data_IF_488454514862
#
_entry.id   IF_488454514862
#
_cell.length_a   1.000
_cell.length_b   1.000
_cell.length_c   1.000
_cell.angle_alpha   90.00
_cell.angle_beta   90.00
_cell.angle_gamma   90.00
#
_symmetry.space_group_name_H-M   'P 1'
#
loop_
_entity.id
_entity.type
_entity.pdbx_description
1 polymer ?
#
# COMPACT_ATOMS: atom_id res chain seq x y z
N UNK A 1 -19.51 33.03 10.97
CA UNK A 1 -18.30 32.65 11.12
C UNK A 1 -17.51 32.75 9.68
N UNK A 2 -15.97 32.59 10.08
CA UNK A 2 -15.00 31.98 8.93
C UNK A 2 -15.10 30.69 8.87
N UNK A 3 -14.81 30.24 7.76
CA UNK A 3 -14.33 28.62 7.71
C UNK A 3 -13.19 27.72 8.36
N UNK A 4 -13.08 27.08 9.05
CA UNK A 4 -12.23 26.69 9.35
C UNK A 4 -11.50 25.99 7.91
N UNK A 5 -9.74 26.27 8.41
CA UNK A 5 -9.32 25.76 7.58
C UNK A 5 -8.31 24.62 7.85
N UNK A 6 -8.95 23.66 7.23
CA UNK A 6 -7.80 22.18 7.50
C UNK A 6 -7.21 21.46 6.61
N UNK A 7 -6.04 21.31 6.54
CA UNK A 7 -5.13 21.13 5.85
C UNK A 7 -4.94 19.52 6.20
N UNK A 8 -4.78 18.47 5.08
CA UNK A 8 -5.08 17.09 4.98
C UNK A 8 -4.09 16.49 4.07
N UNK A 9 -2.59 16.29 4.75
CA UNK A 9 -1.81 15.53 4.16
C UNK A 9 -1.61 14.17 4.02
N UNK A 10 -1.42 14.15 2.92
CA UNK A 10 -1.51 12.61 1.32
C UNK A 10 -2.89 12.30 1.47
N UNK A 11 -3.21 12.45 -0.11
CA UNK A 11 -4.21 11.99 -0.74
C UNK A 11 -4.79 10.04 -0.89
N UNK A 12 -4.07 8.99 -0.32
CA UNK A 12 -4.87 8.17 0.14
C UNK A 12 -6.12 8.25 0.76
N UNK A 13 -6.98 6.82 0.68
CA UNK A 13 -8.48 6.67 1.23
C UNK A 13 -8.47 7.49 2.52
N UNK A 14 -7.62 7.13 3.22
CA UNK A 14 -7.68 7.76 4.76
C UNK A 14 -7.70 9.42 4.58
N UNK A 15 -7.32 10.32 3.49
CA UNK A 15 -7.61 11.14 3.28
C UNK A 15 -8.37 11.55 2.85
N UNK A 16 -8.81 11.30 1.98
CA UNK A 16 -10.08 11.17 1.08
C UNK A 16 -11.74 10.85 2.06
N UNK A 17 -11.54 10.08 2.95
CA UNK A 17 -12.02 9.54 3.77
C UNK A 17 -12.26 10.55 5.22
N UNK A 18 -11.16 11.04 5.73
CA UNK A 18 -11.25 12.26 6.64
C UNK A 18 -11.81 13.64 5.83
N UNK A 19 -11.13 13.99 4.70
CA UNK A 19 -12.13 15.25 3.86
C UNK A 19 -13.47 15.06 3.76
N UNK A 20 -14.09 13.77 3.24
CA UNK A 20 -15.56 13.45 3.31
C UNK A 20 -16.44 13.89 4.45
N UNK A 21 -15.46 13.12 5.52
CA UNK A 21 -16.08 13.47 6.96
C UNK A 21 -16.09 14.73 7.56
N UNK A 22 -15.20 15.69 7.12
CA UNK A 22 -15.04 17.25 6.98
C UNK A 22 -16.35 17.88 6.74
N UNK A 23 -16.16 17.75 5.23
CA UNK A 23 -17.38 18.33 4.58
C UNK A 23 -18.65 18.12 5.04
N UNK A 24 -19.24 16.74 5.03
CA UNK A 24 -20.16 16.24 6.02
C UNK A 24 -20.67 17.00 7.50
N UNK A 25 -19.54 17.06 7.79
CA UNK A 25 -20.15 17.56 9.24
C UNK A 25 -20.21 19.35 8.77
N UNK A 26 -19.79 19.84 8.61
CA UNK A 26 -19.90 20.92 7.60
C UNK A 26 -21.76 21.34 6.82
N UNK A 27 -21.81 20.43 6.28
CA UNK A 27 -22.94 20.09 5.42
C UNK A 27 -24.46 19.46 6.61
N UNK A 28 -24.15 19.33 7.81
CA UNK A 28 -25.43 18.79 8.86
C UNK A 28 -25.40 20.04 9.90
N UNK A 29 -25.07 20.92 10.19
CA UNK A 29 -24.57 22.27 10.92
C UNK A 29 -24.81 23.32 10.80
N UNK A 30 -25.27 23.94 11.50
CA UNK A 30 -24.88 25.70 10.44
C UNK A 30 -23.90 26.16 11.49
N UNK A 31 -23.41 25.80 12.65
CA UNK A 31 -22.10 25.67 13.26
C UNK A 31 -20.61 25.75 13.31
N UNK A 32 -20.62 24.86 12.02
CA UNK A 32 -19.07 24.69 11.49
C UNK A 32 -19.17 25.18 10.12
N UNK A 33 -18.14 25.55 9.58
CA UNK A 33 -17.75 25.33 7.98
C UNK A 33 -16.29 25.14 7.99
N UNK A 34 -15.92 24.65 6.83
CA UNK A 34 -14.91 24.31 6.98
C UNK A 34 -14.20 24.23 5.45
N UNK A 35 -12.88 24.54 5.07
CA UNK A 35 -12.07 24.50 3.94
C UNK A 35 -10.74 23.66 3.57
N UNK A 36 -10.88 23.11 3.35
CA UNK A 36 -10.04 21.89 2.97
C UNK A 36 -8.93 21.86 2.00
N UNK A 37 -8.12 21.74 2.56
CA UNK A 37 -6.69 21.59 1.49
C UNK A 37 -5.94 20.18 1.50
N UNK A 38 -5.95 19.70 0.37
CA UNK A 38 -5.12 18.43 0.38
C UNK A 38 -3.63 18.56 -0.52
N UNK A 39 -3.05 18.33 0.42
CA UNK A 39 -1.32 18.31 0.45
C UNK A 39 -0.78 16.86 -0.31
N UNK A 40 -0.40 16.40 -1.21
CA UNK A 40 -0.02 15.37 -1.65
C UNK A 40 1.25 15.40 -2.51
N UNK A 41 2.29 14.19 -2.24
CA UNK A 41 3.74 14.19 -2.49
C UNK A 41 3.80 14.05 -3.92
N UNK A 42 2.99 13.52 -4.81
CA UNK A 42 2.64 13.07 -5.99
C UNK A 42 2.29 14.11 -6.81
N UNK A 43 2.12 13.85 -8.17
CA UNK A 43 1.59 14.95 -9.34
C UNK A 43 -0.34 14.23 -9.25
N UNK A 44 -0.22 12.55 -8.77
CA UNK A 44 -1.39 11.83 -8.81
C UNK A 44 -1.93 11.49 -7.28
N UNK A 45 -3.22 11.27 -7.31
CA UNK A 45 -3.56 11.37 -6.04
C UNK A 45 -3.94 10.13 -5.68
N UNK A 46 -4.97 9.57 -4.47
CA UNK A 46 -5.57 8.29 -4.57
C UNK A 46 -4.50 7.41 -3.84
N UNK A 47 -3.18 8.16 -3.33
CA UNK A 47 -2.18 6.88 -2.98
C UNK A 47 -1.85 5.81 -3.71
N UNK A 48 -2.49 4.30 -2.56
CA UNK A 48 -2.56 3.23 -2.90
C UNK A 48 -3.53 2.46 -3.62
N UNK A 49 -4.31 3.56 -3.64
CA UNK A 49 -5.43 2.81 -4.93
C UNK A 49 -5.12 2.81 -6.26
N UNK A 50 -3.95 3.67 -6.77
CA UNK A 50 -3.20 4.04 -7.60
C UNK A 50 -2.22 3.13 -7.97
N UNK A 51 -1.23 2.91 -6.77
CA UNK A 51 -0.04 2.99 -6.48
C UNK A 51 0.39 1.56 -6.09
N UNK A 52 -0.67 0.90 -5.60
CA UNK A 52 -0.68 -0.72 -4.43
C UNK A 52 -1.58 -1.34 -5.47
N UNK A 53 -2.56 -1.56 -5.66
CA UNK A 53 -3.75 -2.07 -5.57
C UNK A 53 -3.42 -2.82 -7.68
N UNK A 54 -3.34 -4.08 -7.07
CA UNK A 54 -2.88 -4.81 -8.52
C UNK A 54 -3.49 -4.18 -9.76
N UNK A 55 -2.69 -4.43 -10.93
CA UNK A 55 -3.21 -3.56 -11.90
C UNK A 55 -4.69 -4.78 -12.53
N UNK A 56 -4.23 -6.07 -12.33
CA UNK A 56 -5.55 -6.81 -12.52
C UNK A 56 -6.59 -6.91 -11.41
N UNK A 57 -6.87 -5.90 -10.79
CA UNK A 57 -8.04 -5.70 -9.52
C UNK A 57 -8.41 -4.38 -9.37
N UNK A 58 -9.21 -3.67 -10.62
CA UNK A 58 -9.32 -3.03 -11.08
C UNK A 58 -10.85 -2.54 -10.73
N UNK A 59 -11.78 -3.27 -10.13
CA UNK A 59 -12.87 -3.41 -9.36
C UNK A 59 -12.52 -2.22 -7.93
N UNK A 60 -11.26 -2.43 -7.28
CA UNK A 60 -11.00 -2.60 -5.72
C UNK A 60 -11.06 -0.75 -6.34
N UNK A 61 -10.06 -0.40 -7.57
CA UNK A 61 -10.04 0.96 -7.83
C UNK A 61 -11.34 1.87 -7.90
N UNK A 62 -12.09 1.60 -8.63
CA UNK A 62 -13.39 2.42 -8.52
C UNK A 62 -13.78 3.20 -7.22
N UNK A 63 -13.19 2.94 -5.93
CA UNK A 63 -13.66 3.94 -4.95
C UNK A 63 -12.97 5.01 -5.17
N UNK A 64 -12.07 5.20 -6.59
CA UNK A 64 -11.92 6.57 -6.91
C UNK A 64 -12.71 7.57 -7.04
N UNK A 65 -13.50 7.23 -7.88
CA UNK A 65 -15.00 7.56 -8.32
C UNK A 65 -15.51 8.45 -6.95
N UNK A 66 -15.61 8.01 -5.70
CA UNK A 66 -16.27 8.42 -4.35
C UNK A 66 -14.92 9.78 -3.87
N UNK A 67 -14.05 9.83 -4.06
CA UNK A 67 -13.03 10.52 -4.11
C UNK A 67 -13.20 11.38 -4.63
N UNK A 68 -13.02 11.46 -6.36
CA UNK A 68 -13.58 12.33 -7.31
C UNK A 68 -14.71 13.55 -6.89
N UNK A 69 -15.79 12.40 -6.42
CA UNK A 69 -16.95 13.21 -6.09
C UNK A 69 -16.74 14.38 -4.69
N UNK A 70 -15.49 13.91 -3.73
CA UNK A 70 -15.63 14.47 -2.92
C UNK A 70 -14.73 15.93 -3.33
N UNK A 71 -13.88 15.73 -4.15
CA UNK A 71 -12.90 16.27 -5.08
C UNK A 71 -13.75 17.59 -5.81
N UNK A 72 -14.59 17.51 -6.19
CA UNK A 72 -15.63 18.57 -6.68
C UNK A 72 -16.40 19.76 -6.30
N UNK A 73 -16.58 19.15 -4.25
CA UNK A 73 -16.76 20.08 -3.49
C UNK A 73 -16.21 21.51 -3.33
N UNK A 74 -16.49 22.64 -3.86
CA UNK A 74 -16.00 24.03 -3.95
C UNK A 74 -15.19 24.43 -2.49
N UNK A 75 -15.33 23.45 -1.89
CA UNK A 75 -14.63 24.32 -0.10
C UNK A 75 -13.44 23.28 -0.03
N UNK A 76 -13.05 22.11 -1.23
CA UNK A 76 -11.87 21.27 -1.30
C UNK A 76 -10.92 21.91 -2.07
N UNK A 77 -9.84 21.85 -2.13
CA UNK A 77 -8.71 22.30 -3.14
C UNK A 77 -7.55 20.88 -2.90
N UNK A 78 -7.04 20.96 -4.05
CA UNK A 78 -6.14 19.58 -4.09
C UNK A 78 -4.82 20.31 -4.72
N UNK A 79 -3.61 20.09 -3.73
CA UNK A 79 -2.09 20.48 -3.84
C UNK A 79 -1.22 19.50 -4.38
N UNK A 80 -1.22 18.35 -5.45
CA UNK A 80 -0.15 17.82 -5.60
C UNK A 80 1.10 18.21 -5.88
N UNK A 81 2.12 16.95 -5.95
CA UNK A 81 3.99 17.51 -5.78
C UNK A 81 3.98 18.53 -5.03
N UNK A 82 3.44 18.51 -3.74
CA UNK A 82 3.90 19.12 -2.47
C UNK A 82 4.45 18.11 -1.43
N UNK A 83 5.85 17.72 -1.38
CA UNK A 83 6.57 16.67 -0.45
C UNK A 83 6.38 17.71 0.57
N UNK A 84 5.12 17.64 1.91
CA UNK A 84 5.15 17.88 3.44
C UNK A 84 6.64 17.04 3.96
N UNK A 85 7.39 17.82 4.72
CA UNK A 85 8.94 17.58 5.07
C UNK A 85 10.03 18.66 4.33
N UNK A 86 9.77 18.94 3.03
CA UNK A 86 10.99 19.20 2.05
C UNK A 86 10.06 20.70 1.71
N UNK A 87 9.19 20.75 1.18
CA UNK A 87 8.79 21.84 0.52
C UNK A 87 8.09 22.77 1.51
N UNK A 88 7.35 22.22 2.51
CA UNK A 88 6.65 22.70 3.99
C UNK A 88 6.85 22.32 4.62
N UNK A 89 6.73 22.13 5.77
CA UNK A 89 7.15 21.33 7.31
C UNK A 89 5.79 21.64 8.25
N UNK A 90 5.75 20.37 8.97
CA UNK A 90 4.82 20.52 10.15
C UNK A 90 4.15 21.70 11.02
N UNK A 91 5.42 22.18 11.27
CA UNK A 91 4.78 23.18 12.11
C UNK A 91 4.24 25.04 11.15
N UNK A 92 5.00 24.50 9.86
CA UNK A 92 4.45 26.05 9.29
C UNK A 92 2.76 25.35 8.71
N UNK A 93 2.14 24.34 8.26
CA UNK A 93 1.44 24.26 8.53
C UNK A 93 0.73 24.45 9.64
N UNK A 94 0.83 23.68 10.84
CA UNK A 94 0.25 24.00 12.32
C UNK A 94 -0.03 25.46 12.45
N UNK A 95 0.68 26.14 11.97
CA UNK A 95 0.40 28.01 12.71
C UNK A 95 -0.55 28.33 11.08
N UNK A 96 -0.54 27.47 9.80
CA UNK A 96 -1.44 28.10 8.40
C UNK A 96 -2.99 27.60 9.23
N UNK A 97 -3.20 26.55 9.28
CA UNK A 97 -4.55 25.95 9.03
C UNK A 97 -4.92 25.71 10.79
N UNK A 98 -5.88 25.55 10.96
CA UNK A 98 -6.83 25.71 12.30
C UNK A 98 -6.59 23.98 12.57
N UNK A 99 -6.44 23.40 11.85
CA UNK A 99 -6.29 21.62 12.17
C UNK A 99 -5.57 21.09 10.87
N UNK A 100 -4.66 19.92 11.53
CA UNK A 100 -3.84 19.61 10.41
C UNK A 100 -4.09 17.61 10.05
N UNK A 101 -4.38 17.01 9.22
CA UNK A 101 -4.39 15.85 9.51
C UNK A 101 -3.53 15.02 8.87
N UNK A 102 -2.37 14.07 8.78
CA UNK A 102 -1.47 13.30 8.65
C UNK A 102 -2.20 12.19 7.99
N UNK A 103 -2.22 11.54 6.78
CA UNK A 103 -2.74 10.89 6.07
C UNK A 103 -1.83 10.41 5.26
N UNK A 104 -0.34 10.27 5.72
CA UNK A 104 0.63 9.76 4.70
C UNK A 104 0.86 8.17 4.54
N UNK A 105 0.11 7.49 5.76
CA UNK A 105 -0.14 6.19 4.97
C UNK A 105 1.44 5.53 5.70
N UNK A 106 2.08 4.52 4.74
CA UNK A 106 3.46 3.69 5.22
C UNK A 106 4.08 3.40 3.77
N UNK A 107 5.10 4.12 3.43
CA UNK A 107 5.68 4.44 2.70
C UNK A 107 6.91 3.82 2.45
N UNK A 108 7.45 2.99 3.14
CA UNK A 108 8.75 2.13 3.53
C UNK A 108 8.40 0.32 3.40
N UNK A 109 9.10 -0.36 3.47
CA UNK A 109 9.01 -1.80 4.21
C UNK A 109 9.73 -1.95 5.03
N UNK A 110 9.31 -3.57 6.14
CA UNK A 110 10.11 -3.71 6.90
C UNK A 110 11.44 -4.61 6.49
N UNK A 111 12.57 -4.76 7.02
CA UNK A 111 13.36 -5.51 6.51
C UNK A 111 13.51 -6.87 6.99
N UNK A 112 14.05 -7.49 6.40
CA UNK A 112 14.03 -9.10 7.11
C UNK A 112 14.89 -9.45 8.20
N UNK A 113 16.51 -8.35 7.97
CA UNK A 113 17.47 -8.23 8.74
C UNK A 113 18.19 -9.48 8.94
N UNK A 114 18.71 -9.88 7.82
CA UNK A 114 19.65 -10.97 6.95
C UNK A 114 20.47 -11.28 6.46
N UNK A 115 21.83 -11.72 6.47
CA UNK A 115 23.02 -11.39 5.61
C UNK A 115 22.48 -11.68 3.98
N UNK A 116 23.26 -10.88 3.33
CA UNK A 116 22.80 -10.92 2.12
C UNK A 116 21.43 -10.04 1.38
N UNK A 117 20.38 -9.65 2.41
CA UNK A 117 19.17 -8.85 2.51
C UNK A 117 19.62 -7.41 1.31
N UNK A 118 20.95 -7.15 1.24
CA UNK A 118 20.60 -5.98 0.17
C UNK A 118 21.33 -6.33 -1.41
N UNK A 119 21.70 -7.81 -1.88
CA UNK A 119 22.00 -8.80 -2.90
C UNK A 119 20.97 -7.78 -3.87
N UNK A 120 21.91 -7.20 -5.19
CA UNK A 120 20.58 -7.39 -6.45
C UNK A 120 20.20 -8.39 -6.47
N UNK A 121 18.56 -8.21 -6.74
CA UNK A 121 17.83 -9.27 -7.05
C UNK A 121 16.97 -9.52 -5.69
N UNK A 122 17.35 -9.39 -4.61
CA UNK A 122 16.41 -8.75 -3.05
C UNK A 122 15.86 -7.44 -3.01
N UNK A 123 14.40 -7.39 -3.11
CA UNK A 123 13.73 -6.36 -3.46
C UNK A 123 12.69 -6.81 -2.20
N UNK A 124 11.97 -5.54 -1.83
CA UNK A 124 10.93 -5.90 -1.02
C UNK A 124 9.43 -5.47 -1.98
N UNK A 125 8.69 -5.98 -1.95
CA UNK A 125 6.94 -5.74 -2.27
C UNK A 125 6.84 -4.21 -2.54
N UNK A 126 7.40 -3.86 -1.64
CA UNK A 126 7.15 -2.18 -1.67
C UNK A 126 7.52 -1.46 -3.10
N UNK A 127 8.94 -2.08 -3.27
CA UNK A 127 9.68 -1.73 -4.49
C UNK A 127 8.80 -2.08 -5.59
N UNK A 128 8.85 -3.55 -5.55
CA UNK A 128 8.15 -4.61 -6.99
C UNK A 128 6.67 -3.67 -7.28
N UNK A 129 6.10 -3.70 -5.81
CA UNK A 129 4.75 -3.29 -6.36
C UNK A 129 4.17 -1.80 -7.17
N UNK A 130 5.09 -0.92 -7.02
CA UNK A 130 5.79 0.67 -6.91
C UNK A 130 6.14 0.99 -8.14
N UNK A 131 7.09 -0.25 -8.62
CA UNK A 131 7.30 -0.17 -10.23
C UNK A 131 6.77 -1.13 -10.95
N UNK A 132 5.60 -1.87 -11.13
CA UNK A 132 4.57 -2.30 -11.49
C UNK A 132 3.62 -1.58 -12.25
N UNK A 133 3.12 -0.91 -10.79
CA UNK A 133 2.33 0.16 -10.81
C UNK A 133 2.59 2.04 -11.28
N UNK A 134 3.76 2.01 -12.13
CA UNK A 134 4.31 2.61 -12.49
C UNK A 134 4.11 4.01 -11.15
N UNK A 135 4.84 3.44 -10.07
CA UNK A 135 4.77 4.73 -9.00
C UNK A 135 6.24 5.60 -8.95
N UNK A 136 6.05 6.83 -9.49
CA UNK A 136 7.43 7.40 -10.01
C UNK A 136 8.74 7.29 -9.07
N UNK A 137 8.66 6.82 -8.00
CA UNK A 137 9.82 6.74 -6.86
C UNK A 137 10.64 5.15 -7.10
N UNK A 138 9.85 4.38 -8.29
CA UNK A 138 10.14 3.11 -8.29
C UNK A 138 10.68 2.74 -10.11
N UNK A 139 10.31 3.87 -10.92
CA UNK A 139 10.59 3.94 -12.23
C UNK A 139 12.17 2.68 -12.22
N UNK A 140 13.25 3.27 -11.48
CA UNK A 140 14.66 2.74 -11.74
C UNK A 140 14.62 1.58 -11.12
N UNK A 141 13.68 0.76 -10.44
CA UNK A 141 13.70 -0.33 -9.63
C UNK A 141 13.53 -1.60 -10.48
N UNK A 142 14.04 -1.35 -11.54
CA UNK A 142 13.90 -2.87 -12.50
C UNK A 142 14.51 -4.06 -12.25
N UNK A 143 13.68 -4.95 -11.92
CA UNK A 143 14.45 -6.42 -11.31
C UNK A 143 14.38 -7.07 -12.18
N UNK A 144 15.39 -7.87 -12.36
CA UNK A 144 15.80 -9.27 -13.23
C UNK A 144 14.66 -10.14 -13.29
N UNK A 145 13.86 -10.02 -14.24
CA UNK A 145 13.28 -11.88 -13.98
C UNK A 145 13.15 -12.24 -15.11
N UNK A 146 14.51 -12.93 -15.71
CA UNK A 146 14.95 -13.87 -16.61
C UNK A 146 15.24 -15.38 -15.93
N UNK A 147 15.37 -15.06 -14.57
CA UNK A 147 15.58 -16.35 -13.55
C UNK A 147 13.91 -16.78 -13.44
N UNK A 148 14.26 -18.42 -13.55
CA UNK A 148 13.10 -19.75 -13.90
C UNK A 148 12.18 -19.47 -12.39
N UNK A 149 12.77 -18.63 -11.11
CA UNK A 149 12.08 -19.01 -9.51
C UNK A 149 12.52 -17.78 -8.93
N UNK A 150 11.34 -17.23 -8.73
CA UNK A 150 11.17 -16.58 -7.64
C UNK A 150 10.76 -16.93 -6.17
N UNK A 151 11.29 -16.03 -5.11
CA UNK A 151 10.72 -16.45 -3.86
C UNK A 151 10.50 -15.10 -3.18
N UNK A 152 9.10 -15.25 -2.37
CA UNK A 152 8.13 -14.35 -1.50
C UNK A 152 8.06 -14.68 -0.43
N UNK A 153 8.99 -13.50 0.41
CA UNK A 153 8.73 -14.06 2.12
C UNK A 153 7.53 -13.47 2.26
N UNK A 154 6.02 -13.79 3.09
CA UNK A 154 5.51 -13.30 3.73
C UNK A 154 4.27 -14.26 3.13
N UNK A 155 2.95 -13.93 4.03
CA UNK A 155 1.68 -14.47 3.90
C UNK A 155 0.20 -13.58 4.32
N UNK A 156 0.80 -11.90 3.65
CA UNK A 156 -0.42 -11.70 3.47
C UNK A 156 -1.30 -11.06 1.95
N UNK A 157 -1.85 -10.76 1.43
CA UNK A 157 -2.59 -10.50 -0.01
C UNK A 157 -1.53 -9.73 -0.76
N UNK A 158 -0.56 -8.92 -0.16
CA UNK A 158 0.77 -8.36 -1.16
C UNK A 158 1.59 -9.45 -2.01
N UNK A 159 1.84 -10.49 -0.78
CA UNK A 159 2.92 -11.87 -1.48
C UNK A 159 1.84 -12.47 -2.63
N UNK A 160 0.38 -12.33 -2.21
CA UNK A 160 -0.28 -13.15 -3.37
C UNK A 160 -0.79 -12.21 -4.59
N UNK A 161 -0.02 -10.89 -4.81
CA UNK A 161 0.16 -9.92 -5.54
C UNK A 161 1.06 -9.78 -6.51
N UNK A 162 2.27 -9.93 -5.48
CA UNK A 162 3.21 -10.14 -6.31
C UNK A 162 3.63 -11.47 -7.07
N UNK A 163 3.07 -12.89 -6.71
CA UNK A 163 3.28 -13.92 -7.23
C UNK A 163 2.48 -13.98 -8.26
N UNK A 164 1.31 -13.37 -8.22
CA UNK A 164 0.04 -13.07 -9.79
C UNK A 164 0.82 -12.36 -10.85
N UNK A 165 1.34 -10.93 -10.23
CA UNK A 165 1.78 -10.51 -11.32
C UNK A 165 3.14 -10.91 -11.98
N UNK A 166 4.30 -11.87 -11.24
CA UNK A 166 4.93 -12.70 -11.65
C UNK A 166 4.74 -13.77 -12.70
N UNK A 167 3.54 -14.39 -12.60
CA UNK A 167 3.36 -15.80 -13.32
C UNK A 167 1.81 -15.51 -14.06
N UNK A 168 1.26 -14.69 -13.92
CA UNK A 168 -0.08 -13.93 -15.60
C UNK A 168 0.68 -13.99 -16.24
N UNK A 169 -0.26 -14.34 -17.53
CA UNK A 169 -0.29 -14.46 -19.18
C UNK A 169 0.35 -12.63 -19.23
N UNK A 170 1.43 -12.84 -19.65
CA UNK A 170 1.44 -10.91 -20.17
C UNK A 170 0.75 -10.55 -21.01
N UNK A 171 -0.29 -11.39 -21.87
CA UNK A 171 -0.78 -10.93 -22.78
C UNK A 171 -2.62 -10.68 -21.93
N UNK A 172 -2.96 -11.36 -20.91
CA UNK A 172 -3.65 -10.63 -19.89
C UNK A 172 -3.30 -9.33 -19.25
N UNK A 173 -1.98 -9.40 -18.29
CA UNK A 173 -1.73 -8.52 -18.01
C UNK A 173 -1.18 -6.81 -18.85
N UNK A 174 -1.23 -6.91 -20.44
CA UNK A 174 -1.60 -6.06 -21.13
C UNK A 174 -2.43 -5.39 -21.63
N UNK A 175 -3.68 -5.76 -20.85
CA UNK A 175 -4.94 -5.29 -21.14
C UNK A 175 -5.30 -4.51 -19.61
N UNK A 176 -4.40 -4.46 -18.70
CA UNK A 176 -4.20 -4.04 -17.44
C UNK A 176 -3.67 -2.37 -17.57
N UNK A 177 -3.95 -1.46 -16.42
CA UNK A 177 -3.13 -0.14 -16.01
C UNK A 177 -1.64 -0.57 -15.41
N UNK A 178 -0.94 -1.76 -16.05
CA UNK A 178 -0.05 -1.78 -15.10
C UNK A 178 1.18 -1.02 -16.26
N UNK A 179 2.46 -0.96 -15.39
CA UNK A 179 3.33 0.03 -16.20
C UNK A 179 3.80 -0.75 -17.51
N UNK A 180 4.40 -0.03 -18.59
CA UNK A 180 4.81 -0.72 -19.78
C UNK A 180 6.27 -1.17 -19.63
N UNK A 181 7.00 -0.37 -19.06
CA UNK A 181 8.41 -1.17 -18.27
C UNK A 181 8.09 -2.56 -17.83
N UNK A 182 7.33 -2.66 -16.50
CA UNK A 182 6.74 -3.51 -15.93
C UNK A 182 6.33 -4.68 -17.04
N UNK A 183 5.61 -4.61 -17.78
CA UNK A 183 4.94 -5.37 -18.61
C UNK A 183 5.99 -5.58 -20.15
N UNK A 184 6.95 -5.22 -20.57
CA UNK A 184 8.11 -5.55 -21.11
C UNK A 184 8.42 -6.46 -20.64
N UNK A 185 9.10 -6.27 -19.54
CA UNK A 185 10.31 -7.23 -18.35
C UNK A 185 9.29 -8.68 -17.99
N UNK A 186 8.04 -8.60 -18.06
CA UNK A 186 7.76 -9.58 -17.69
C UNK A 186 7.15 -10.69 -19.17
N UNK A 187 6.81 -9.82 -20.02
CA UNK A 187 7.20 -10.79 -21.72
C UNK A 187 7.51 -11.78 -21.85
N UNK A 188 9.29 -12.06 -21.44
CA UNK A 188 9.82 -13.12 -21.56
C UNK A 188 9.27 -14.30 -21.19
N UNK A 189 8.11 -14.07 -19.89
CA UNK A 189 7.91 -15.14 -18.95
C UNK A 189 9.18 -16.11 -18.63
N UNK A 190 10.11 -15.22 -18.54
CA UNK A 190 11.40 -15.95 -17.26
C UNK A 190 10.99 -16.55 -16.02
N UNK A 191 10.00 -15.90 -15.35
CA UNK A 191 9.74 -16.46 -13.78
C UNK A 191 8.73 -18.26 -14.29
N UNK A 192 9.10 -19.17 -13.76
CA UNK A 192 8.45 -20.27 -14.16
C UNK A 192 7.92 -20.96 -12.68
N UNK A 193 8.68 -20.35 -11.55
CA UNK A 193 8.06 -20.62 -10.15
C UNK A 193 8.15 -19.71 -9.36
N UNK A 194 7.12 -19.73 -8.42
CA UNK A 194 7.30 -18.57 -7.54
C UNK A 194 6.57 -19.34 -5.85
N UNK A 195 7.65 -19.20 -4.95
CA UNK A 195 7.40 -19.88 -3.85
C UNK A 195 7.49 -18.85 -2.51
N UNK A 196 6.30 -18.79 -2.13
CA UNK A 196 5.70 -17.79 -1.13
C UNK A 196 6.03 -18.28 0.33
N UNK A 197 6.81 -17.91 1.11
CA UNK A 197 7.17 -18.43 2.23
C UNK A 197 6.48 -18.10 3.76
N UNK A 198 5.94 -18.34 4.23
CA UNK A 198 5.15 -18.49 5.53
C UNK A 198 6.10 -18.19 6.49
N UNK A 199 6.45 -18.11 7.70
CA UNK A 199 8.00 -18.18 9.11
C UNK A 199 6.52 -19.16 10.08
N UNK A 200 5.22 -18.79 9.89
CA UNK A 200 3.91 -19.90 11.10
C UNK A 200 3.29 -20.10 10.09
N UNK A 201 2.45 -21.40 10.64
CA UNK A 201 1.42 -21.93 9.92
C UNK A 201 0.05 -21.47 8.68
N UNK A 202 -0.20 -22.46 8.56
CA UNK A 202 -1.58 -22.01 7.69
C UNK A 202 -3.01 -21.39 7.83
N UNK A 203 -3.14 -21.59 9.38
CA UNK A 203 -3.92 -20.86 10.32
C UNK A 203 -3.72 -19.54 11.05
N UNK A 204 -2.28 -18.99 10.79
CA UNK A 204 -1.86 -17.68 11.01
C UNK A 204 -2.07 -16.70 9.72
N UNK A 205 -1.81 -17.45 8.58
CA UNK A 205 -2.01 -16.85 7.59
C UNK A 205 -2.76 -15.33 7.30
N UNK A 206 -2.60 -14.05 6.89
CA UNK A 206 -3.06 -12.78 6.92
C UNK A 206 -3.88 -12.95 5.14
N UNK A 207 -4.14 -13.95 4.44
CA UNK A 207 -4.60 -13.67 3.08
C UNK A 207 -5.99 -13.66 3.48
N UNK A 208 -7.15 -13.31 2.51
CA UNK A 208 -8.30 -13.19 2.35
C UNK A 208 -8.32 -14.27 1.83
N UNK A 209 -9.97 -14.71 1.85
CA UNK A 209 -10.41 -16.35 0.78
C UNK A 209 -10.96 -15.93 -0.75
N UNK A 210 -10.72 -14.38 -0.79
CA UNK A 210 -11.07 -14.28 -2.58
C UNK A 210 -9.67 -14.12 -3.30
N UNK A 211 -8.73 -13.73 -2.69
CA UNK A 211 -7.44 -13.71 -3.12
C UNK A 211 -6.68 -14.59 -3.39
N UNK A 212 -6.93 -15.73 -2.18
CA UNK A 212 -6.47 -17.02 -2.37
C UNK A 212 -7.46 -17.78 -3.76
N UNK A 213 -8.40 -17.49 -3.81
CA UNK A 213 -9.45 -18.21 -4.94
C UNK A 213 -8.98 -17.85 -6.21
N UNK A 214 -8.64 -16.52 -6.38
CA UNK A 214 -8.35 -16.08 -7.80
C UNK A 214 -7.08 -16.85 -8.33
N UNK A 215 -6.19 -17.35 -7.14
CA UNK A 215 -4.79 -18.31 -7.69
C UNK A 215 -5.52 -19.05 -8.36
N UNK A 216 -6.24 -19.59 -8.05
CA UNK A 216 -6.60 -20.93 -8.82
C UNK A 216 -7.26 -20.51 -10.30
N UNK A 217 -7.35 -19.74 -10.65
CA UNK A 217 -8.33 -18.97 -11.79
C UNK A 217 -7.64 -18.59 -12.86
N UNK A 218 -6.20 -18.66 -12.44
CA UNK A 218 -4.82 -18.26 -13.59
C UNK A 218 -4.78 -19.50 -14.38
N UNK A 219 -4.85 -19.05 -15.62
CA UNK A 219 -4.64 -19.85 -17.02
C UNK A 219 -3.31 -20.35 -17.10
N UNK A 220 -2.76 -21.63 -17.33
CA UNK A 220 -1.54 -22.02 -17.39
C UNK A 220 -0.15 -21.80 -16.48
N UNK A 221 -1.54 -21.75 -14.72
CA UNK A 221 -0.72 -21.69 -13.38
C UNK A 221 -1.05 -23.15 -12.68
N UNK A 222 -0.60 -23.54 -11.79
CA UNK A 222 -0.59 -24.88 -10.80
C UNK A 222 -0.14 -24.29 -9.61
N UNK A 223 -1.62 -24.17 -8.78
CA UNK A 223 -1.04 -23.45 -7.39
C UNK A 223 -0.97 -24.71 -6.71
N UNK A 224 0.30 -24.97 -5.50
CA UNK A 224 1.31 -26.26 -5.25
C UNK A 224 0.98 -25.83 -3.64
N UNK A 225 0.10 -26.91 -2.86
CA UNK A 225 0.59 -26.99 -1.42
C UNK A 225 1.14 -28.50 -1.06
N UNK A 226 2.41 -28.43 -0.32
CA UNK A 226 2.06 -30.33 -0.15
C UNK A 226 1.30 -30.31 1.21
N UNK A 227 0.51 -31.62 0.79
CA UNK A 227 -0.57 -32.29 1.94
C UNK A 227 0.14 -32.42 3.53
N UNK A 228 1.19 -32.19 3.60
CA UNK A 228 2.47 -32.51 4.76
C UNK A 228 1.75 -31.00 5.82
N UNK A 229 1.93 -29.27 5.02
CA UNK A 229 1.65 -28.30 5.57
C UNK A 229 0.33 -28.09 6.27
N UNK A 230 -0.59 -29.31 6.22
CA UNK A 230 -1.56 -29.55 7.12
C UNK A 230 -1.65 -30.51 7.87
N UNK A 231 -0.71 -31.26 8.57
CA UNK A 231 -0.79 -32.25 9.60
C UNK A 231 -0.66 -31.14 10.97
N UNK A 232 -1.69 -32.20 11.41
CA UNK A 232 -2.04 -31.58 12.82
C UNK A 232 -2.80 -30.40 12.93
N UNK A 233 -3.60 -30.11 11.44
CA UNK A 233 -4.60 -28.74 11.51
C UNK A 233 -5.78 -30.11 11.06
N UNK A 234 -6.40 -29.36 12.20
CA UNK A 234 -8.07 -30.02 12.48
C UNK A 234 -9.21 -28.87 11.48
N UNK A 235 -10.34 -29.46 11.13
CA UNK A 235 -11.20 -28.57 10.60
C UNK A 235 -12.11 -27.10 12.38
N UNK A 236 -11.49 -28.31 13.44
CA UNK A 236 -12.27 -27.59 14.70
C UNK A 236 -10.90 -26.34 15.00
N UNK A 237 -9.62 -26.42 14.63
CA UNK A 237 -8.69 -25.39 14.51
C UNK A 237 -9.11 -24.35 13.33
N UNK A 238 -9.64 -24.41 12.54
CA UNK A 238 -9.78 -23.22 11.41
C UNK A 238 -10.78 -23.08 11.89
N UNK A 239 -11.94 -23.61 12.26
CA UNK A 239 -12.66 -22.71 13.04
C UNK A 239 -12.53 -22.08 13.98
N UNK A 240 -11.97 -22.23 14.94
CA UNK A 240 -11.70 -21.72 16.23
C UNK A 240 -10.95 -20.44 16.10
N UNK A 241 -10.03 -20.39 14.74
CA UNK A 241 -9.09 -19.51 14.05
C UNK A 241 -10.08 -18.19 13.06
N UNK A 242 -11.64 -18.39 13.39
CA UNK A 242 -12.24 -17.69 12.61
C UNK A 242 -13.16 -18.07 11.58
N UNK A 243 -13.44 -17.25 10.82
CA UNK A 243 -15.00 -17.82 9.49
C UNK A 243 -13.92 -17.35 8.19
N UNK A 244 -12.89 -16.48 8.02
CA UNK A 244 -12.21 -16.61 7.10
C UNK A 244 -10.92 -17.64 7.19
N UNK A 245 -10.52 -17.57 8.33
CA UNK A 245 -9.29 -18.64 8.01
C UNK A 245 -9.69 -19.97 8.20
N UNK A 246 -10.95 -20.47 8.42
CA UNK A 246 -11.88 -21.65 8.08
C UNK A 246 -11.70 -21.49 6.66
N UNK A 247 -12.63 -20.64 6.09
CA UNK A 247 -12.70 -20.58 4.33
C UNK A 247 -11.30 -20.97 3.27
N UNK A 248 -10.10 -20.09 3.92
CA UNK A 248 -8.71 -20.28 3.70
C UNK A 248 -7.87 -21.78 3.42
N UNK A 249 -8.30 -22.28 4.68
CA UNK A 249 -7.84 -23.61 5.02
C UNK A 249 -8.35 -24.91 4.07
N UNK A 250 -9.96 -24.48 3.73
CA UNK A 250 -10.34 -24.77 2.67
C UNK A 250 -10.10 -25.00 1.34
N UNK A 251 -9.72 -23.74 0.71
CA UNK A 251 -9.23 -23.16 -0.70
C UNK A 251 -7.66 -23.80 -0.42
N UNK A 252 -7.07 -23.83 0.20
CA UNK A 252 -5.70 -24.53 0.44
C UNK A 252 -5.80 -25.88 0.41
N UNK A 253 -5.94 -26.70 1.22
CA UNK A 253 -6.72 -28.45 1.19
C UNK A 253 -7.01 -28.41 -0.17
N UNK A 254 -7.84 -27.95 -1.46
CA UNK A 254 -8.14 -28.31 -2.30
C UNK A 254 -7.32 -27.51 -3.20
N UNK A 255 -6.36 -27.24 -2.99
CA UNK A 255 -5.11 -26.59 -3.98
C UNK A 255 -4.05 -28.08 -3.52
N UNK A 256 -3.86 -28.45 -2.48
CA UNK A 256 -3.14 -30.27 -1.92
C UNK A 256 -3.50 -31.22 -2.80
N UNK A 257 -4.89 -31.20 -3.00
CA UNK A 257 -5.66 -32.21 -3.90
C UNK A 257 -5.37 -32.37 -4.98
N UNK A 258 -5.05 -31.23 -6.14
CA UNK A 258 -4.22 -31.22 -7.00
C UNK A 258 -3.63 -31.71 -7.74
N UNK A 259 -2.88 -32.69 -8.94
CA UNK A 259 -2.26 -33.04 -9.19
C UNK A 259 -1.01 -31.74 -10.29
N UNK A 260 -0.27 -31.90 -10.26
CA UNK A 260 1.08 -30.69 -10.69
C UNK A 260 0.19 -30.70 -11.93
N UNK A 261 0.33 -29.87 -13.47
CA UNK A 261 0.81 -30.35 -14.52
C UNK A 261 1.83 -29.86 -15.40
N UNK A 262 2.12 -31.03 -15.75
CA UNK A 262 3.42 -30.74 -16.94
C UNK A 262 3.45 -29.39 -17.78
N UNK A 263 4.47 -28.41 -17.54
CA UNK A 263 4.52 -27.41 -18.78
C UNK A 263 3.93 -26.64 -17.90
N UNK A 264 3.17 -26.23 -16.83
CA UNK A 264 2.52 -25.32 -16.34
C UNK A 264 3.31 -24.46 -15.67
N UNK A 265 3.33 -23.08 -15.26
CA UNK A 265 3.89 -22.28 -13.91
C UNK A 265 3.88 -22.26 -12.81
N UNK A 266 4.46 -22.26 -11.54
CA UNK A 266 4.29 -22.57 -10.45
C UNK A 266 3.66 -21.57 -9.44
N UNK A 267 3.02 -21.60 -8.40
CA UNK A 267 2.72 -20.62 -7.47
C UNK A 267 2.87 -21.70 -6.55
N UNK A 268 4.07 -22.00 -5.44
CA UNK A 268 4.03 -22.63 -3.81
C UNK A 268 3.64 -21.90 -2.62
N UNK A 269 3.41 -22.81 -2.20
CA UNK A 269 3.33 -22.59 -0.45
C UNK A 269 4.03 -23.38 -0.01
N UNK A 270 5.05 -22.30 1.09
CA UNK A 270 5.87 -23.48 1.87
C UNK A 270 5.05 -22.25 3.10
N UNK A 271 4.84 -23.62 4.78
CA UNK A 271 4.88 -22.83 5.98
C UNK A 271 5.89 -23.16 6.71
N UNK A 272 5.49 -22.56 7.76
CA UNK A 272 6.88 -23.44 8.91
C UNK A 272 8.12 -22.83 8.45
N UNK A 273 8.38 -21.92 7.77
CA UNK A 273 9.43 -21.45 6.79
C UNK A 273 9.96 -20.19 7.17
N UNK A 274 11.02 -19.81 7.66
CA UNK A 274 12.05 -18.89 7.71
C UNK A 274 13.26 -18.47 6.69
N UNK A 275 13.86 -17.35 6.16
CA UNK A 275 14.79 -17.18 5.30
C UNK A 275 15.98 -16.64 6.25
N UNK A 276 17.14 -17.53 5.89
CA UNK A 276 18.11 -17.25 6.89
C UNK A 276 19.03 -16.34 6.47
N UNK A 277 19.38 -16.64 4.94
CA UNK A 277 20.42 -16.34 4.49
C UNK A 277 19.95 -15.74 3.15
N UNK A 278 20.29 -15.17 2.45
CA UNK A 278 20.47 -14.87 1.02
C UNK A 278 21.89 -14.82 0.69
N UNK A 279 22.51 -15.60 -0.89
CA UNK A 279 23.71 -16.20 -0.93
C UNK A 279 23.49 -15.54 -2.47
N UNK A 280 24.49 -15.14 -3.00
CA UNK A 280 25.35 -14.56 -3.99
C UNK A 280 27.01 -14.13 -3.99
N UNK A 281 27.57 -13.57 -5.28
CA UNK A 281 28.39 -12.80 -5.54
C UNK A 281 27.98 -11.56 -5.54
N UNK A 282 26.92 -11.02 -6.17
CA UNK A 282 26.45 -9.62 -6.74
C UNK A 282 25.69 -9.67 -6.77
N UNK A 283 24.54 -10.89 -7.55
CA UNK A 283 23.11 -10.71 -7.55
C UNK A 283 22.84 -12.53 -6.74
N UNK A 284 21.83 -12.34 -6.33
CA UNK A 284 20.92 -13.54 -5.47
C UNK A 284 21.12 -14.73 -6.94
N UNK A 285 21.42 -15.97 -6.18
CA UNK A 285 21.73 -17.23 -6.75
C UNK A 285 20.83 -18.10 -5.98
N UNK A 286 20.81 -17.98 -4.64
CA UNK A 286 20.21 -19.03 -3.54
C UNK A 286 19.89 -18.67 -1.99
N UNK A 287 18.80 -19.19 -1.41
CA UNK A 287 18.44 -19.15 -0.33
C UNK A 287 18.49 -19.95 0.73
N UNK A 288 19.28 -19.56 1.85
CA UNK A 288 19.19 -20.12 3.24
C UNK A 288 17.99 -20.31 3.91
N UNK A 289 16.91 -21.45 4.05
CA UNK A 289 15.47 -21.51 4.83
C UNK A 289 15.87 -22.01 5.69
N UNK A 290 14.81 -22.04 6.85
CA UNK A 290 14.67 -22.28 8.07
C UNK A 290 13.74 -22.84 8.57
N UNK A 291 13.43 -24.43 8.93
CA UNK A 291 12.15 -24.80 9.51
C UNK A 291 11.86 -24.39 10.69
N UNK A 292 10.61 -24.07 11.30
CA UNK A 292 10.13 -23.64 11.88
C UNK A 292 9.14 -24.80 12.78
N UNK A 293 8.80 -24.53 14.22
CA UNK A 293 7.64 -25.04 15.14
C UNK A 293 6.71 -23.87 15.66
N UNK A 294 5.72 -24.47 15.86
CA UNK A 294 4.99 -22.86 16.76
C UNK A 294 5.02 -22.99 18.08
N UNK A 295 5.06 -22.25 18.96
CA UNK A 295 5.23 -22.12 20.39
C UNK A 295 4.03 -21.17 20.48
N UNK A 296 3.07 -21.63 21.18
CA UNK A 296 2.14 -20.86 22.18
C UNK A 296 2.55 -20.36 23.10
N UNK A 297 2.34 -19.04 23.40
CA UNK A 297 2.61 -18.74 24.87
C UNK A 297 1.80 -18.54 26.26
N UNK A 298 1.81 -18.44 27.01
CA UNK A 298 0.70 -18.16 28.14
C UNK A 298 -0.42 -16.96 27.40
N UNK A 299 -0.34 -16.32 26.59
CA UNK A 299 -1.58 -15.32 26.30
C UNK A 299 -2.07 -16.24 25.06
N UNK A 300 -2.01 -17.73 24.90
CA UNK A 300 -1.89 -18.22 23.32
C UNK A 300 -1.57 -17.42 22.33
N UNK A 301 -0.98 -16.73 22.18
CA UNK A 301 -0.08 -16.36 21.03
C UNK A 301 0.68 -17.01 20.39
N UNK A 302 0.88 -17.22 19.19
CA UNK A 302 1.64 -18.74 18.89
C UNK A 302 2.43 -17.97 17.87
N UNK A 303 3.62 -17.81 18.13
CA UNK A 303 4.94 -17.63 17.49
C UNK A 303 5.74 -18.73 16.55
N UNK A 304 6.74 -18.64 15.65
CA UNK A 304 7.32 -19.31 15.45
C UNK A 304 8.69 -19.39 16.10
N UNK A 305 9.52 -20.70 16.09
CA UNK A 305 10.49 -20.70 16.89
C UNK A 305 11.50 -21.70 15.73
N UNK A 306 12.22 -20.96 15.39
CA UNK A 306 13.62 -21.87 14.16
C UNK A 306 13.96 -23.12 14.97
N UNK A 307 14.03 -24.29 14.06
CA UNK A 307 14.27 -25.84 14.70
C UNK A 307 16.12 -26.61 14.28
N UNK A 308 16.60 -25.18 14.11
CA UNK A 308 17.94 -25.28 13.46
C UNK A 308 18.11 -26.09 12.01
N UNK A 309 16.93 -26.79 12.02
CA UNK A 309 16.93 -27.34 9.67
C UNK A 309 17.36 -26.46 9.06
N UNK A 310 17.69 -26.96 8.02
CA UNK A 310 18.49 -25.77 6.76
C UNK A 310 18.27 -26.08 5.75
N UNK A 311 17.51 -25.55 4.50
CA UNK A 311 17.65 -25.96 3.11
C UNK A 311 18.36 -24.85 2.35
N UNK A 312 18.93 -25.29 1.56
CA UNK A 312 19.84 -24.30 0.50
C UNK A 312 18.62 -24.71 -0.89
N UNK A 313 18.12 -23.35 -1.53
CA UNK A 313 17.44 -23.34 -2.46
C UNK A 313 17.87 -22.54 -3.85
N UNK A 314 18.13 -23.25 -5.07
CA UNK A 314 18.59 -22.28 -6.26
C UNK A 314 17.64 -20.95 -6.18
N UNK A 315 17.54 -19.56 -6.43
CA UNK A 315 16.73 -18.73 -6.21
C UNK A 315 17.37 -16.90 -7.44
N UNK A 316 16.68 -16.02 -8.04
CA UNK A 316 17.01 -15.49 -8.30
C UNK A 316 16.46 -14.14 -8.14
N UNK A 317 15.47 -14.43 -7.65
CA UNK A 317 14.48 -12.97 -6.98
C UNK A 317 14.32 -12.98 -5.85
N UNK A 318 14.37 -12.49 -4.91
CA UNK A 318 13.59 -13.03 -3.47
C UNK A 318 12.68 -11.69 -3.24
N UNK A 319 12.09 -11.34 -3.10
CA UNK A 319 10.65 -10.32 -2.68
C UNK A 319 10.12 -10.23 -1.31
N UNK A 320 10.77 -9.62 -0.67
CA UNK A 320 9.97 -9.51 0.91
C UNK A 320 8.80 -8.61 1.17
N UNK A 321 7.83 -9.35 1.39
CA UNK A 321 6.38 -9.44 1.30
C UNK A 321 6.06 -8.94 3.20
N UNK A 322 7.05 -8.46 4.12
CA UNK A 322 6.99 -8.78 5.48
C UNK A 322 6.13 -7.83 5.96
N UNK A 323 5.71 -6.67 5.23
CA UNK A 323 4.49 -5.47 5.67
C UNK A 323 5.42 -4.43 5.35
N UNK A 324 4.33 -3.39 5.22
CA UNK A 324 4.83 -1.73 4.75
C UNK A 324 5.11 -1.25 6.64
N UNK A 325 5.91 -0.02 6.44
CA UNK A 325 6.60 0.68 7.52
C UNK A 325 6.16 2.23 7.60
N UNK A 326 5.68 2.84 8.42
CA UNK A 326 5.95 4.60 8.01
C UNK A 326 7.30 4.70 7.83
N UNK A 327 7.22 6.10 7.76
CA UNK A 327 8.58 6.85 7.58
C UNK A 327 8.55 8.22 8.67
N UNK A 328 9.52 8.36 8.90
CA UNK A 328 9.09 9.63 10.04
C UNK A 328 8.88 10.97 9.33
N UNK A 329 8.25 11.63 9.92
CA UNK A 329 8.00 13.19 9.13
C UNK A 329 8.47 14.19 9.61
N UNK A 330 9.52 14.99 9.36
CA UNK A 330 10.20 16.00 10.46
C UNK A 330 9.34 16.68 10.64
N UNK A 331 10.01 16.99 11.61
CA UNK A 331 8.81 17.68 13.28
C UNK A 331 7.66 17.25 13.78
N UNK A 332 7.50 15.93 13.57
CA UNK A 332 6.39 14.71 14.30
C UNK A 332 6.82 14.14 14.77
N UNK A 333 6.11 13.18 15.88
CA UNK A 333 6.61 12.43 17.07
C UNK A 333 6.96 10.91 15.94
N UNK A 334 7.57 9.89 16.40
CA UNK A 334 7.73 9.18 15.64
C UNK A 334 8.19 7.25 16.54
N UNK A 335 7.18 6.43 16.67
CA UNK A 335 7.66 5.27 17.42
C UNK A 335 8.28 4.32 16.01
N UNK A 336 9.57 4.46 16.61
CA UNK A 336 10.46 3.68 15.68
C UNK A 336 9.88 2.07 15.59
N UNK A 337 9.21 1.57 16.22
CA UNK A 337 9.11 0.09 16.62
C UNK A 337 8.18 -0.15 15.84
N UNK A 338 7.10 0.31 16.50
CA UNK A 338 5.83 0.63 15.35
C UNK A 338 5.68 1.06 14.00
N UNK A 339 6.21 1.91 13.66
CA UNK A 339 6.41 2.87 12.76
C UNK A 339 5.21 3.10 12.10
N UNK A 340 4.61 4.14 13.27
CA UNK A 340 3.21 4.79 13.52
C UNK A 340 3.89 6.20 14.27
N UNK A 341 2.95 7.14 13.77
CA UNK A 341 3.05 8.77 14.53
C UNK A 341 1.96 7.99 16.05
N UNK A 342 2.67 8.46 17.01
CA UNK A 342 1.71 8.41 18.66
C UNK A 342 0.51 9.63 18.67
N UNK A 343 -0.22 9.07 18.96
CA UNK A 343 -1.29 9.57 19.03
C UNK A 343 -2.53 8.71 20.11
N UNK A 344 -3.94 9.93 20.68
CA UNK A 344 -4.69 9.80 21.48
C UNK A 344 -5.94 9.64 20.90
N UNK A 345 -6.89 8.99 20.27
CA UNK A 345 -7.80 9.60 19.27
C UNK A 345 -7.67 9.84 18.13
N UNK A 346 -6.53 9.71 17.69
CA UNK A 346 -6.04 10.34 16.14
C UNK A 346 -5.51 11.59 16.29
N UNK A 347 -5.58 12.22 17.77
CA UNK A 347 -4.45 13.35 17.94
C UNK A 347 -3.02 13.59 18.17
N UNK A 348 -2.20 13.80 17.45
CA UNK A 348 -0.72 12.95 17.84
C UNK A 348 -0.39 14.22 19.20
N UNK A 349 0.54 12.98 19.71
CA UNK A 349 0.95 13.25 21.18
C UNK A 349 1.46 14.46 21.57
N UNK A 350 1.50 15.08 22.11
CA UNK A 350 1.72 16.73 22.50
C UNK A 350 1.30 17.48 21.55
N UNK A 351 0.85 17.61 20.35
CA UNK A 351 0.47 18.21 19.70
C UNK A 351 -1.06 19.01 19.86
N UNK A 352 -1.27 20.37 19.76
CA UNK A 352 -2.57 20.74 19.56
C UNK A 352 -3.43 21.14 18.89
N UNK A 353 -3.34 20.91 17.66
CA UNK A 353 -4.19 20.67 16.32
C UNK A 353 -3.88 20.44 15.44
N UNK A 354 -3.15 18.74 15.79
CA UNK A 354 -2.53 17.81 14.63
C UNK A 354 -2.68 16.40 14.74
N UNK A 355 -3.49 15.71 13.74
CA UNK A 355 -4.17 14.45 13.85
C UNK A 355 -3.67 13.76 12.79
N UNK A 356 -4.06 12.10 12.76
CA UNK A 356 -3.74 10.92 12.07
C UNK A 356 -4.48 10.44 11.69
N UNK A 357 -4.75 9.76 10.61
CA UNK A 357 -5.31 9.03 9.90
C UNK A 357 -5.28 7.68 9.03
N UNK A 358 -5.50 6.58 9.24
CA UNK A 358 -4.89 5.33 8.04
C UNK A 358 -3.98 4.53 8.81
N UNK A 359 -3.25 4.41 7.79
CA UNK A 359 -2.10 3.55 8.20
C UNK A 359 -0.68 4.57 9.23
N UNK A 360 -0.74 5.21 8.86
CA UNK A 360 0.36 6.09 9.92
C UNK A 360 -0.12 6.07 10.96
N UNK A 361 -1.65 6.32 11.67
CA UNK A 361 -2.32 5.66 12.57
C UNK A 361 -1.96 5.05 13.56
N UNK A 362 -2.75 3.97 12.57
CA UNK A 362 -3.01 2.40 12.81
C UNK A 362 -2.01 1.25 12.90
N UNK A 363 -0.97 1.47 12.28
CA UNK A 363 -0.06 0.59 11.42
C UNK A 363 0.10 -0.15 10.12
N UNK A 364 0.28 -0.24 9.50
CA UNK A 364 -0.33 -0.94 7.52
C UNK A 364 -0.95 -2.01 8.06
N UNK A 365 -1.93 -2.54 8.46
CA UNK A 365 -3.30 -3.10 8.10
C UNK A 365 -4.52 -2.84 7.92
N UNK A 366 -5.31 -4.28 7.16
CA UNK A 366 -6.16 -3.43 6.52
C UNK A 366 -6.92 -3.05 4.87
N UNK A 367 -8.18 -3.50 4.99
CA UNK A 367 -8.30 -3.21 3.72
C UNK A 367 -8.95 -1.38 3.41
N UNK A 368 -9.24 -1.36 2.23
CA UNK A 368 -9.29 0.23 1.93
C UNK A 368 -10.50 0.54 3.12
N UNK A 369 -11.94 -0.08 2.95
CA UNK A 369 -12.90 0.39 3.87
C UNK A 369 -12.55 0.35 5.45
N UNK A 370 -11.68 -0.12 6.07
CA UNK A 370 -10.95 -0.13 7.22
C UNK A 370 -10.77 1.33 7.93
N UNK A 371 -10.52 1.92 6.86
CA UNK A 371 -9.83 3.35 6.99
C UNK A 371 -10.85 4.38 7.08
N UNK A 372 -12.20 3.91 6.14
CA UNK A 372 -13.96 5.13 6.63
C UNK A 372 -13.83 5.07 8.13
N UNK A 373 -13.89 3.92 9.05
CA UNK A 373 -14.37 3.98 10.35
C UNK A 373 -13.04 4.92 10.89
N UNK A 374 -12.17 4.66 10.94
CA UNK A 374 -10.71 5.24 11.71
C UNK A 374 -10.53 6.57 11.31
N UNK A 375 -11.05 6.91 10.00
CA UNK A 375 -10.96 8.46 9.64
C UNK A 375 -12.16 9.58 10.65
N UNK A 376 -13.38 8.41 10.54
CA UNK A 376 -14.49 9.61 11.02
C UNK A 376 -14.18 9.31 12.06
N UNK A 377 -13.97 8.92 13.65
CA UNK A 377 -13.05 8.83 14.42
C UNK A 377 -12.33 10.23 14.84
N UNK A 378 -11.34 9.95 13.67
CA UNK A 378 -10.38 11.33 14.10
C UNK A 378 -10.88 12.42 14.01
N UNK A 379 -11.85 12.74 12.46
CA UNK A 379 -12.71 13.71 12.15
C UNK A 379 -13.44 14.41 13.27
N UNK A 380 -14.13 12.94 14.08
CA UNK A 380 -14.94 13.63 15.44
C UNK A 380 -13.92 14.32 16.48
N UNK A 381 -13.38 13.98 16.67
CA UNK A 381 -12.31 14.36 17.55
C UNK A 381 -11.54 15.81 17.41
N UNK A 382 -11.47 15.95 16.46
CA UNK A 382 -11.19 17.31 15.53
C UNK A 382 -12.04 18.54 15.57
N UNK A 383 -13.24 18.06 14.97
CA UNK A 383 -14.07 18.89 15.18
C UNK A 383 -14.79 19.42 16.97
N UNK A 384 -14.52 18.34 17.60
CA UNK A 384 -15.02 18.20 19.74
C UNK A 384 -14.00 19.50 19.51
N UNK A 385 -12.40 19.13 19.13
CA UNK A 385 -11.86 20.04 19.70
C UNK A 385 -11.28 21.67 18.76
N UNK A 386 -12.07 21.72 18.14
CA UNK A 386 -11.94 22.99 17.30
C UNK A 386 -13.24 23.68 17.30
N UNK A 387 -14.11 23.03 18.06
CA UNK A 387 -15.47 24.08 19.06
C UNK A 387 -14.79 24.31 20.71
N UNK A 388 -13.90 23.70 21.05
CA UNK A 388 -13.48 24.32 22.37
C UNK A 388 -12.30 25.34 21.91
N UNK A 389 -11.48 25.53 21.13
CA UNK A 389 -10.42 25.96 20.66
C UNK A 389 -10.88 27.56 20.43
N UNK A 390 -9.85 27.86 20.83
CA UNK A 390 -9.72 29.80 20.98
C UNK A 390 -9.06 30.18 19.32
N UNK A 391 -9.31 29.69 18.07
CA UNK A 391 -9.05 29.77 16.59
C UNK A 391 -8.22 31.06 16.55
N UNK A 392 -7.23 31.44 15.56
CA UNK A 392 -6.66 32.51 15.21
C UNK A 392 -7.46 32.77 14.54
N UNK A 393 -7.71 34.19 14.30
CA UNK A 393 -8.62 34.93 13.21
C UNK A 393 -7.70 35.35 11.80
N UNK A 394 -8.27 34.70 11.26
CA UNK A 394 -7.43 34.45 9.74
C UNK A 394 -8.23 35.35 9.08
N UNK A 395 -7.57 36.20 7.74
CA UNK A 395 -8.34 37.26 7.19
C UNK A 395 -9.19 36.61 5.66
N UNK A 396 -10.42 37.66 5.40
CA UNK A 396 -11.41 36.46 4.29
C UNK A 396 -10.37 36.12 2.94
N UNK A 397 -9.15 36.60 2.71
CA UNK A 397 -8.44 36.14 2.01
C UNK A 397 -7.41 35.25 2.24
N UNK A 398 -7.47 34.70 3.39
CA UNK A 398 -6.63 33.81 3.49
C UNK A 398 -6.51 32.58 2.54
N UNK A 399 -7.21 31.80 2.22
CA UNK A 399 -7.06 30.66 1.13
C UNK A 399 -6.09 31.37 -0.25
N UNK A 400 -6.64 32.15 -0.55
CA UNK A 400 -5.40 32.66 -1.56
C UNK A 400 -4.47 32.74 -1.18
N UNK A 401 -3.61 33.37 -0.06
CA UNK A 401 -2.71 33.53 0.66
C UNK A 401 -2.17 32.04 1.04
N UNK A 402 -2.47 31.19 1.28
CA UNK A 402 -2.32 29.75 1.26
C UNK A 402 -1.91 28.99 0.05
N UNK A 403 -2.90 29.72 -1.06
CA UNK A 403 -2.16 29.17 -2.25
C UNK A 403 -1.46 29.78 -2.71
N UNK A 404 -0.89 31.06 -2.51
CA UNK A 404 0.20 31.56 -3.26
C UNK A 404 1.72 31.47 -1.95
N UNK A 405 1.30 30.98 -0.87
CA UNK A 405 2.63 30.36 -0.56
C UNK A 405 2.51 29.07 -1.07
N UNK A 406 1.84 28.28 -0.93
CA UNK A 406 2.51 26.94 -1.61
C UNK A 406 3.04 26.93 -2.95
N UNK A 407 2.38 28.03 -3.72
CA UNK A 407 3.28 27.86 -5.06
C UNK A 407 4.71 28.85 -5.16
N UNK A 408 5.09 29.10 -3.64
CA UNK A 408 5.95 29.91 -3.76
C UNK A 408 7.15 28.73 -3.44
N UNK A 409 6.50 27.81 -2.58
CA UNK A 409 7.37 26.54 -1.92
C UNK A 409 7.44 25.66 -3.21
N UNK A 410 6.58 25.32 -4.01
CA UNK A 410 6.59 24.81 -4.82
C UNK A 410 6.18 25.38 -6.24
N UNK A 411 6.94 26.02 -6.72
CA UNK A 411 6.28 26.50 -8.30
C UNK A 411 6.05 25.69 -9.14
N UNK A 412 5.61 24.06 -9.20
CA UNK A 412 5.31 23.11 -10.17
C UNK A 412 4.20 21.83 -8.95
N UNK A 413 3.40 23.03 -8.47
CA UNK A 413 2.33 22.01 -7.40
C UNK A 413 1.43 21.59 -8.88
N UNK A 414 1.02 20.80 -8.54
CA UNK A 414 -0.05 20.13 -9.52
C UNK A 414 -1.51 20.52 -9.03
N UNK A 415 -2.78 21.50 -8.98
CA UNK A 415 -4.31 21.81 -8.91
C UNK A 415 -4.72 20.40 -9.00
N UNK A 416 -6.16 20.62 -8.82
CA UNK A 416 -7.14 19.42 -9.36
C UNK A 416 -7.39 19.87 -10.91
N UNK A 417 -6.77 21.08 -11.27
CA UNK A 417 -6.86 21.04 -13.24
C UNK A 417 -5.85 20.75 -13.76
N UNK A 418 -4.15 20.45 -13.27
CA UNK A 418 -3.50 19.96 -13.57
C UNK A 418 -3.45 18.29 -13.59
N UNK A 419 -4.31 17.88 -12.22
CA UNK A 419 -4.10 16.51 -12.25
C UNK A 419 -5.35 15.97 -13.30
N UNK A 420 -6.34 16.50 -13.60
CA UNK A 420 -7.49 16.22 -14.43
C UNK A 420 -6.88 16.14 -16.48
N UNK A 421 -5.99 17.09 -16.34
CA UNK A 421 -5.24 17.02 -17.66
C UNK A 421 -4.34 15.83 -17.85
N UNK A 422 -3.38 15.48 -16.79
CA UNK A 422 -2.65 13.83 -16.76
C UNK A 422 -3.59 12.83 -16.68
N UNK A 423 -4.41 12.53 -15.67
CA UNK A 423 -5.82 11.77 -15.76
C UNK A 423 -6.33 11.42 -17.08
N UNK A 424 -6.83 12.28 -18.15
CA UNK A 424 -7.59 12.14 -19.32
C UNK A 424 -6.51 11.89 -19.82
N UNK A 425 -5.01 12.61 -20.11
CA UNK A 425 -3.90 11.77 -20.86
C UNK A 425 -4.01 10.61 -20.94
N UNK A 426 -3.88 10.17 -19.38
CA UNK A 426 -3.16 8.60 -19.20
C UNK A 426 -4.51 7.58 -19.41
N UNK A 427 -5.69 8.05 -19.51
CA UNK A 427 -6.71 7.45 -19.63
C UNK A 427 -7.05 7.12 -21.70
N UNK A 428 -6.72 8.57 -22.12
CA UNK A 428 -7.00 8.36 -23.61
C UNK A 428 -5.56 7.44 -24.10
N UNK A 429 -4.28 7.99 -23.70
CA UNK A 429 -3.24 6.70 -24.17
C UNK A 429 -3.86 4.88 -23.79
N UNK A 430 -4.16 4.57 -23.17
CA UNK A 430 -5.03 3.21 -23.16
C UNK A 430 -5.99 3.25 -23.95
N UNK A 431 -7.03 3.91 -23.95
CA UNK A 431 -8.24 3.58 -24.98
C UNK A 431 -7.99 2.38 -26.47
N UNK A 432 -6.80 3.18 -27.38
CA UNK A 432 -6.60 2.24 -28.32
C UNK A 432 -6.03 0.44 -28.01
N UNK A 433 -5.50 0.59 -26.94
CA UNK A 433 -4.98 -0.79 -26.55
C UNK A 433 -5.95 -1.52 -25.91
N UNK A 434 -7.26 -1.14 -25.52
CA UNK A 434 -8.45 -1.83 -24.35
C UNK A 434 -7.88 -1.68 -23.16
N UNK A 435 -7.29 -0.44 -22.71
CA UNK A 435 -6.60 -0.69 -21.25
C UNK A 435 -7.45 0.50 -21.10
N UNK A 436 -7.56 0.64 -18.87
CA UNK A 436 -8.35 1.57 -18.65
C UNK A 436 -7.53 3.03 -18.82
N UNK A 437 -6.10 3.04 -18.70
CA UNK A 437 -4.70 3.71 -19.28
C UNK A 437 -3.58 3.13 -19.28
N UNK A 438 -3.14 4.19 -19.74
CA UNK A 438 -1.40 3.89 -19.53
C UNK A 438 -0.91 5.09 -18.59
N UNK A 439 0.23 4.57 -17.55
CA UNK A 439 0.27 5.59 -16.44
C UNK A 439 1.44 6.18 -17.02
N UNK A 440 1.87 7.41 -16.64
CA UNK A 440 3.29 8.26 -16.65
C UNK A 440 4.06 7.70 -15.80
N UNK A 441 5.22 7.11 -16.11
CA UNK A 441 5.79 6.34 -15.22
C UNK A 441 6.69 7.37 -14.19
N UNK A 442 7.03 8.64 -14.47
CA UNK A 442 8.36 9.69 -13.84
C UNK A 442 7.54 10.57 -13.57
N UNK A 443 7.87 11.36 -12.69
CA UNK A 443 7.47 13.02 -12.54
C UNK A 443 8.38 13.67 -13.62
N UNK A 444 9.09 13.58 -14.36
CA UNK A 444 9.30 14.74 -15.15
C UNK A 444 8.40 14.72 -15.99
N UNK A 445 7.39 13.27 -16.57
CA UNK A 445 6.60 12.78 -17.72
C UNK A 445 5.20 13.80 -17.17
N UNK A 446 4.67 13.48 -15.77
CA UNK A 446 3.67 13.95 -14.97
C UNK A 446 3.66 15.17 -14.75
N UNK A 447 4.84 15.99 -14.72
CA UNK A 447 4.88 17.46 -14.91
C UNK A 447 4.88 18.00 -16.14
N UNK A 448 5.06 17.77 -17.15
CA UNK A 448 4.82 18.21 -18.63
C UNK A 448 3.66 17.81 -18.90
N UNK A 449 2.93 17.12 -18.66
CA UNK A 449 1.63 16.54 -19.37
C UNK A 449 0.84 17.60 -18.43
N UNK A 450 0.93 17.79 -16.75
CA UNK A 450 0.37 18.68 -16.30
C UNK A 450 0.47 19.75 -16.19
N UNK A 451 1.44 20.29 -16.63
CA UNK A 451 1.64 21.98 -16.86
C UNK A 451 1.64 22.67 -18.44
N UNK A 452 1.56 21.64 -19.16
CA UNK A 452 1.74 21.85 -20.78
C UNK A 452 3.05 21.90 -20.95
#
# INVERSE_FOLDING_TARGET
>A
MRPYHVAIVGSGPSGFFAAASLLKAADTTDEIDVAVDMLEMLPTPWGLVRSGVAPDHPKIKSISKQFEKTATDPRFRFFGNVAVGEHVHAHELAERYDAVIYAVGAQSDKPLNIPGENLTGSISAVDFVGWYNAHPHFEDKTPNLSGARALVVGNGNVAIDVARILVTDPDVLALTDIADHALESLRPRGVEEVIIIGRRGPLQTAFTTLELRELGELEGVDVIVDPAQFEGITDEDAEAAGKTTKQNIKVLRGYAEREPRPGHRRIVFRFLTSPIEIKGEHHVERIVLGRNELVADESGWVSAKDTGEREELPVQLVVRSVGYRGVPTPGLPFDEKRGTIPNTGGRIEGSRNEYVVGWIKRGPTGVIGTNKSDSQETVDTLIADLAAADVADFPGDHADKLSDWLAERQPKVITSEHWDVIDKFERSAGEPHGRPRVKLPNLARLLHIGHG
#
